data_IF_824312725253
#
_entry.id   IF_824312725253
#
_cell.length_a   1.000
_cell.length_b   1.000
_cell.length_c   1.000
_cell.angle_alpha   90.00
_cell.angle_beta   90.00
_cell.angle_gamma   90.00
#
_symmetry.space_group_name_H-M   'P 1'
#
loop_
_entity.id
_entity.type
_entity.pdbx_description
1 polymer ?
#
# COMPACT_ATOMS: atom_id res chain seq x y z
N UNK A 1 17.04 -3.19 18.55
CA UNK A 1 17.70 -3.28 17.14
C UNK A 1 17.41 -4.72 16.46
N UNK A 2 17.90 -5.09 15.54
CA UNK A 2 17.48 -6.21 14.85
C UNK A 2 19.00 -6.94 14.67
N UNK A 3 19.21 -8.58 14.86
CA UNK A 3 20.81 -8.82 15.02
C UNK A 3 21.10 -8.49 13.51
N UNK A 4 22.62 -7.88 13.42
CA UNK A 4 23.18 -7.48 11.81
C UNK A 4 23.84 -8.54 11.20
N UNK A 5 24.13 -8.63 10.40
CA UNK A 5 25.18 -9.60 9.60
C UNK A 5 26.15 -8.30 9.34
N UNK A 6 27.18 -9.01 9.40
CA UNK A 6 28.84 -7.76 9.94
C UNK A 6 29.22 -8.06 8.53
N UNK A 7 28.90 -6.28 8.26
CA UNK A 7 29.94 -5.98 6.97
C UNK A 7 31.40 -5.67 7.96
N UNK A 8 32.65 -6.09 7.16
CA UNK A 8 33.92 -5.60 8.03
C UNK A 8 33.57 -4.47 7.51
N UNK A 9 34.45 -3.42 8.68
CA UNK A 9 34.66 -2.55 8.98
C UNK A 9 33.39 -1.47 8.62
N UNK A 10 32.56 -2.15 9.25
CA UNK A 10 30.83 -0.90 9.09
C UNK A 10 30.39 -1.47 10.56
N UNK A 11 29.60 -0.91 11.22
CA UNK A 11 29.24 -0.83 12.44
C UNK A 11 27.60 -0.82 12.13
N UNK A 12 26.47 -1.60 12.13
CA UNK A 12 25.34 -1.30 11.85
C UNK A 12 24.00 -1.35 12.79
N UNK A 13 23.14 -0.15 12.75
CA UNK A 13 22.20 -0.78 13.78
C UNK A 13 20.91 -0.89 12.90
N UNK A 14 20.07 -1.96 13.14
CA UNK A 14 18.72 -2.06 11.95
C UNK A 14 17.50 -1.86 12.94
N UNK A 15 16.67 -1.20 13.01
CA UNK A 15 15.56 -0.80 13.32
C UNK A 15 14.41 -0.98 12.46
N UNK A 16 13.40 -2.18 13.01
CA UNK A 16 12.37 -1.97 12.71
C UNK A 16 11.06 -1.07 12.68
N UNK A 17 10.69 -0.51 11.63
CA UNK A 17 9.92 0.68 11.22
C UNK A 17 8.42 0.27 10.28
N UNK A 18 7.53 0.79 11.13
CA UNK A 18 5.86 0.58 10.94
C UNK A 18 5.78 1.54 9.33
N UNK A 19 5.11 0.75 8.71
CA UNK A 19 5.22 1.25 6.94
C UNK A 19 3.54 -0.04 6.35
N UNK A 20 3.27 0.56 5.31
CA UNK A 20 2.16 -0.40 4.56
C UNK A 20 2.92 -1.58 4.32
N UNK A 21 4.11 -1.97 4.08
CA UNK A 21 4.90 -3.39 4.27
C UNK A 21 5.32 -4.02 5.50
N UNK A 22 5.78 -5.31 5.54
CA UNK A 22 6.43 -6.14 6.37
C UNK A 22 7.59 -5.86 5.81
N UNK A 23 8.55 -6.23 7.08
CA UNK A 23 10.02 -6.11 6.61
C UNK A 23 10.64 -4.85 6.55
N UNK A 24 10.16 -3.89 6.77
CA UNK A 24 10.26 -2.07 6.47
C UNK A 24 11.34 -1.95 8.06
N UNK A 25 12.37 -1.14 7.30
CA UNK A 25 13.72 -0.97 8.45
C UNK A 25 14.30 0.40 8.06
N UNK A 26 14.30 1.14 9.15
CA UNK A 26 15.65 2.06 9.44
C UNK A 26 17.11 1.94 9.47
N UNK A 27 17.78 2.34 9.17
CA UNK A 27 19.08 1.89 9.40
C UNK A 27 20.13 2.78 10.03
N UNK A 28 21.27 2.72 10.85
CA UNK A 28 21.80 3.37 10.93
C UNK A 28 23.23 2.99 11.21
N UNK A 29 23.83 3.93 10.46
CA UNK A 29 25.26 3.18 10.04
C UNK A 29 26.96 4.25 10.98
N UNK A 30 27.92 3.46 11.66
CA UNK A 30 28.30 4.44 12.24
C UNK A 30 29.68 4.66 11.65
N UNK A 31 30.37 5.42 11.82
CA UNK A 31 31.31 6.19 11.27
C UNK A 31 32.36 6.86 12.07
N UNK A 32 33.11 7.77 11.22
CA UNK A 32 34.01 8.74 11.90
C UNK A 32 33.78 10.48 12.52
N UNK A 33 32.76 10.53 11.84
CA UNK A 33 32.06 11.78 12.11
C UNK A 33 31.00 11.10 13.13
N UNK A 34 30.66 9.99 13.57
CA UNK A 34 29.17 9.62 14.14
C UNK A 34 28.29 8.54 13.58
N UNK A 35 27.33 8.55 14.30
CA UNK A 35 26.25 8.14 13.58
C UNK A 35 25.58 8.54 12.07
N UNK A 36 25.70 8.02 10.60
CA UNK A 36 24.94 8.49 9.49
C UNK A 36 23.13 7.36 9.67
N UNK A 37 21.76 8.09 9.85
CA UNK A 37 20.76 7.41 9.89
C UNK A 37 20.12 7.44 8.77
N UNK A 38 19.42 6.49 8.12
CA UNK A 38 18.70 6.68 7.64
C UNK A 38 16.95 6.32 7.76
N UNK A 39 15.91 6.83 7.24
CA UNK A 39 14.59 6.64 7.75
C UNK A 39 14.47 5.70 7.15
N UNK A 40 14.29 4.99 6.12
CA UNK A 40 13.57 4.11 5.20
C UNK A 40 12.16 5.14 4.93
N UNK A 41 11.20 4.48 4.30
CA UNK A 41 9.73 4.92 4.21
C UNK A 41 9.10 4.83 5.67
N UNK A 42 8.75 5.24 6.21
CA UNK A 42 8.03 5.03 7.88
C UNK A 42 6.47 5.82 8.00
N UNK A 43 5.82 5.13 8.73
CA UNK A 43 4.74 5.94 9.63
C UNK A 43 4.98 6.01 11.00
N UNK A 44 3.67 6.39 11.13
CA UNK A 44 3.37 6.20 13.10
C UNK A 44 1.65 5.47 13.57
N UNK A 45 0.93 5.43 12.20
CA UNK A 45 -0.28 5.27 12.09
C UNK A 45 -0.89 4.36 12.25
N UNK A 46 0.22 2.53 12.03
CA UNK A 46 -0.24 1.50 11.23
C UNK A 46 0.21 0.72 12.22
N UNK A 47 -0.43 -0.39 12.54
CA UNK A 47 -0.50 -1.48 13.55
C UNK A 47 0.84 -1.80 14.07
N UNK A 48 2.29 -1.50 13.26
CA UNK A 48 3.35 -1.42 14.05
C UNK A 48 3.91 -0.06 14.44
N UNK A 49 3.50 0.75 14.17
CA UNK A 49 3.93 2.04 14.83
C UNK A 49 4.48 2.32 15.77
N UNK A 50 4.07 1.41 17.06
CA UNK A 50 5.24 1.71 18.29
C UNK A 50 6.36 1.58 17.94
N UNK A 51 7.09 0.35 16.44
CA UNK A 51 8.36 0.05 16.22
C UNK A 51 9.08 1.25 15.78
N UNK A 52 8.07 2.15 14.89
CA UNK A 52 8.61 3.47 14.16
C UNK A 52 9.02 4.28 16.17
N UNK A 53 7.83 4.30 16.99
CA UNK A 53 8.53 5.17 18.04
C UNK A 53 9.46 4.69 18.41
N UNK A 54 10.09 3.23 18.87
CA UNK A 54 10.98 2.95 19.64
C UNK A 54 12.46 3.36 18.83
N UNK A 55 12.46 3.21 17.65
CA UNK A 55 12.86 4.13 16.41
C UNK A 55 13.50 5.53 16.91
N UNK A 56 12.73 5.72 16.62
CA UNK A 56 13.12 7.56 17.16
C UNK A 56 13.80 7.77 18.61
N UNK A 57 13.19 7.03 19.76
CA UNK A 57 13.91 6.69 20.78
C UNK A 57 15.16 6.44 20.71
N UNK A 58 15.45 5.06 20.22
CA UNK A 58 16.96 4.76 20.12
C UNK A 58 17.84 5.84 18.90
N UNK A 59 17.25 6.33 18.47
CA UNK A 59 17.89 7.45 17.13
C UNK A 59 18.34 8.69 18.14
N UNK A 60 17.52 9.26 19.06
CA UNK A 60 17.58 10.65 19.66
C UNK A 60 18.76 10.14 21.00
N UNK A 61 18.98 8.85 21.27
CA UNK A 61 19.85 8.49 22.44
C UNK A 61 21.30 8.24 21.27
N UNK A 62 21.06 7.60 19.89
CA UNK A 62 22.74 8.29 19.02
C UNK A 62 22.76 9.58 19.10
N UNK A 63 21.98 10.32 19.11
CA UNK A 63 22.49 11.82 18.56
C UNK A 63 23.09 11.84 17.12
N UNK A 64 22.45 11.48 15.73
CA UNK A 64 23.19 11.56 14.86
C UNK A 64 24.15 12.14 14.33
N UNK A 65 24.81 12.09 13.46
CA UNK A 65 25.86 13.04 13.10
C UNK A 65 25.02 13.91 11.67
N UNK A 66 24.30 12.70 10.79
CA UNK A 66 23.32 12.68 10.05
C UNK A 66 21.75 11.91 9.39
N UNK A 67 21.21 12.74 9.40
CA UNK A 67 19.34 11.97 9.21
C UNK A 67 19.02 12.24 7.64
N UNK A 68 19.05 11.25 7.19
CA UNK A 68 18.38 10.82 5.61
C UNK A 68 16.93 10.80 6.55
N UNK A 69 16.53 11.71 5.75
CA UNK A 69 14.71 11.56 6.34
C UNK A 69 13.68 11.85 5.16
N UNK A 70 12.97 10.46 5.04
CA UNK A 70 11.89 10.32 4.04
C UNK A 70 10.61 12.18 4.25
N UNK A 71 10.40 12.30 3.34
CA UNK A 71 9.40 14.23 2.95
C UNK A 71 8.53 13.86 2.13
N UNK A 72 8.09 12.70 2.04
CA UNK A 72 6.44 12.10 1.06
C UNK A 72 5.47 13.35 1.48
N UNK A 73 5.32 13.12 2.87
CA UNK A 73 4.25 14.08 2.60
C UNK A 73 4.34 15.21 3.59
N UNK A 74 5.51 16.32 3.45
CA UNK A 74 5.65 17.23 4.04
C UNK A 74 4.71 18.24 3.67
N UNK A 75 4.60 18.39 2.10
CA UNK A 75 3.07 19.03 1.54
C UNK A 75 1.57 19.17 2.41
N UNK A 76 1.70 18.22 3.77
CA UNK A 76 0.63 17.88 4.07
C UNK A 76 -0.60 17.26 3.45
N UNK A 77 -1.68 16.90 4.21
CA UNK A 77 -2.77 15.64 3.23
C UNK A 77 -3.64 14.72 4.71
N UNK A 78 -4.70 14.86 4.52
CA UNK A 78 -5.24 14.28 5.56
C UNK A 78 -4.71 13.08 5.97
N UNK A 79 -5.05 12.55 7.56
CA UNK A 79 -4.78 11.91 7.91
C UNK A 79 -6.01 10.49 8.37
N UNK A 80 -6.51 10.28 7.06
CA UNK A 80 -6.79 8.73 7.06
C UNK A 80 -6.44 7.94 7.49
N UNK A 81 -6.97 7.13 8.20
CA UNK A 81 -6.68 6.15 9.15
C UNK A 81 -7.06 4.54 8.37
N UNK A 82 -6.48 3.60 8.45
CA UNK A 82 -6.70 2.42 8.15
C UNK A 82 -8.16 1.96 8.99
N UNK A 83 -9.22 1.96 9.56
CA UNK A 83 -10.13 2.00 10.38
C UNK A 83 -10.93 2.42 9.91
N UNK A 84 -10.97 3.92 9.33
CA UNK A 84 -11.66 4.42 8.67
C UNK A 84 -11.72 4.31 7.10
N UNK A 85 -10.71 3.95 6.43
CA UNK A 85 -10.79 3.20 5.59
C UNK A 85 -11.70 1.95 5.43
N UNK A 86 -11.41 1.24 5.96
CA UNK A 86 -12.37 -0.22 6.46
C UNK A 86 -13.83 0.19 6.57
N UNK A 87 -14.47 1.06 7.29
CA UNK A 87 -15.47 1.36 7.68
C UNK A 87 -16.29 2.36 6.34
N UNK A 88 -15.46 3.21 5.78
CA UNK A 88 -16.27 3.32 4.45
C UNK A 88 -16.40 2.45 3.16
N UNK A 89 -15.10 1.72 3.05
CA UNK A 89 -15.30 0.32 2.44
C UNK A 89 -16.56 -0.66 2.64
N UNK A 90 -16.45 -0.58 3.98
CA UNK A 90 -17.29 -1.87 4.76
C UNK A 90 -19.20 -0.95 4.40
N UNK A 91 -19.18 0.09 4.50
CA UNK A 91 -20.19 0.66 3.95
C UNK A 91 -20.59 0.54 2.16
N UNK A 92 -19.43 0.98 1.52
CA UNK A 92 -19.59 0.45 0.10
C UNK A 92 -20.34 -0.89 -0.27
N UNK A 93 -19.73 -1.71 0.62
CA UNK A 93 -20.03 -2.73 0.10
C UNK A 93 -21.28 -3.30 0.76
N UNK A 94 -21.62 -3.27 1.90
CA UNK A 94 -23.18 -3.15 2.40
C UNK A 94 -23.98 -2.61 1.40
N UNK A 95 -24.04 -1.53 1.15
CA UNK A 95 -24.78 -0.93 0.00
C UNK A 95 -24.67 -1.60 -1.34
N UNK A 96 -23.60 -2.49 -1.87
CA UNK A 96 -23.32 -3.14 -3.03
C UNK A 96 -23.96 -4.08 -2.99
N UNK A 97 -25.27 -4.54 -1.75
CA UNK A 97 -25.61 -6.42 -1.26
C UNK A 97 -26.63 -7.31 -2.58
N UNK A 98 -25.68 -8.30 -2.17
CA UNK A 98 -26.03 -8.84 -4.18
C UNK A 98 -25.65 -9.16 -5.15
N UNK A 99 -24.90 -7.76 -5.34
CA UNK A 99 -24.40 -7.06 -6.33
C UNK A 99 -22.79 -7.58 -6.40
N UNK A 100 -22.30 -7.67 -7.81
CA UNK A 100 -20.59 -7.89 -7.96
C UNK A 100 -19.77 -6.89 -6.86
N UNK A 101 -18.59 -7.26 -6.63
CA UNK A 101 -17.71 -6.30 -5.55
C UNK A 101 -16.29 -6.69 -6.15
N UNK A 102 -15.43 -5.40 -7.03
CA UNK A 102 -14.72 -5.71 -7.54
C UNK A 102 -13.49 -4.19 -6.57
N UNK A 103 -12.76 -5.15 -5.77
CA UNK A 103 -11.70 -4.45 -4.41
C UNK A 103 -10.25 -4.00 -5.17
N UNK A 104 -10.17 -2.44 -5.40
CA UNK A 104 -8.71 -2.68 -5.90
C UNK A 104 -7.78 -2.14 -5.10
N UNK A 105 -7.42 -2.61 -4.24
CA UNK A 105 -5.96 -2.41 -3.34
C UNK A 105 -4.64 -3.37 -3.58
N UNK A 106 -3.56 -2.36 -3.33
CA UNK A 106 -2.09 -3.20 -2.96
C UNK A 106 -2.20 -4.24 -2.39
N UNK A 107 -2.35 -6.00 -2.84
CA UNK A 107 -2.01 -6.84 -2.33
C UNK A 107 -1.00 -7.06 -1.42
N UNK A 108 0.14 -6.42 -1.72
CA UNK A 108 1.42 -6.02 -0.60
C UNK A 108 0.58 -5.72 0.71
N UNK A 109 -0.15 -4.43 0.23
CA UNK A 109 -0.77 -3.64 2.01
C UNK A 109 -1.65 -4.80 2.72
N UNK A 110 -1.03 -5.17 3.34
CA UNK A 110 -1.37 -6.01 4.48
C UNK A 110 -2.71 -5.62 5.48
N UNK A 111 -2.45 -4.93 5.76
CA UNK A 111 -3.64 -4.16 6.73
C UNK A 111 -5.18 -3.85 6.44
N UNK A 112 -5.01 -3.22 4.94
CA UNK A 112 -5.96 -3.42 3.70
C UNK A 112 -6.42 -4.94 3.48
N UNK A 113 -5.42 -5.80 3.12
CA UNK A 113 -6.17 -7.12 3.06
C UNK A 113 -6.85 -7.73 4.12
N UNK A 114 -6.10 -7.35 5.50
CA UNK A 114 -7.12 -7.93 6.40
C UNK A 114 -8.67 -7.41 6.64
N UNK A 115 -8.59 -5.89 6.44
CA UNK A 115 -9.88 -5.33 6.38
C UNK A 115 -10.42 -5.32 5.59
N UNK A 116 -9.81 -6.20 4.19
CA UNK A 116 -11.25 -6.58 2.84
C UNK A 116 -11.73 -8.25 3.60
N UNK A 117 -10.90 -8.83 4.21
CA UNK A 117 -11.11 -10.61 5.23
C UNK A 117 -11.77 -9.89 6.18
N UNK A 118 -12.13 -8.92 6.98
CA UNK A 118 -13.15 -8.37 7.65
C UNK A 118 -14.16 -8.02 7.02
N UNK A 119 -14.45 -7.32 6.14
CA UNK A 119 -15.08 -6.60 5.30
C UNK A 119 -15.84 -8.09 4.60
N UNK A 120 -15.28 -9.17 3.93
CA UNK A 120 -15.97 -10.13 3.63
C UNK A 120 -16.68 -10.55 4.52
N UNK A 121 -15.91 -10.81 5.51
CA UNK A 121 -16.53 -11.60 6.76
C UNK A 121 -18.16 -11.09 7.57
N UNK A 122 -17.97 -9.69 7.40
CA UNK A 122 -18.99 -9.07 8.04
C UNK A 122 -20.10 -8.48 6.75
N UNK A 123 -20.05 -9.17 5.31
CA UNK A 123 -20.98 -8.75 4.60
C UNK A 123 -21.59 -10.21 3.96
N UNK A 124 -21.20 -11.91 4.89
CA UNK A 124 -20.95 -12.86 4.28
C UNK A 124 -20.47 -12.93 2.74
N UNK A 125 -19.46 -12.73 2.41
CA UNK A 125 -18.80 -12.78 1.15
C UNK A 125 -17.27 -13.46 1.26
N UNK A 126 -17.39 -13.77 0.21
CA UNK A 126 -15.93 -14.45 0.36
C UNK A 126 -15.00 -13.26 -0.78
N UNK A 127 -13.66 -13.02 -0.14
CA UNK A 127 -12.65 -12.35 -0.83
C UNK A 127 -11.75 -13.29 -1.82
N UNK A 128 -11.71 -13.04 -3.24
CA UNK A 128 -10.76 -14.14 -3.92
C UNK A 128 -9.88 -13.19 -4.50
N UNK A 129 -8.79 -13.66 -4.44
CA UNK A 129 -7.37 -12.86 -4.73
C UNK A 129 -6.63 -13.66 -5.91
N UNK A 130 -5.75 -12.94 -6.63
CA UNK A 130 -5.61 -13.14 -8.24
C UNK A 130 -4.25 -14.49 -7.61
N UNK A 131 -3.80 -15.30 -8.28
CA UNK A 131 -2.77 -16.65 -7.68
C UNK A 131 -1.26 -15.87 -7.51
N UNK A 132 -1.08 -14.92 -8.33
CA UNK A 132 0.05 -14.08 -8.07
C UNK A 132 0.15 -13.35 -6.36
N UNK A 133 -0.76 -13.09 -6.21
CA UNK A 133 -1.00 -12.40 -4.51
C UNK A 133 -1.27 -13.73 -3.82
N UNK A 134 -1.89 -14.41 -4.08
CA UNK A 134 -2.26 -15.69 -3.03
C UNK A 134 -0.52 -16.49 -2.69
N UNK A 135 0.49 -16.34 -3.77
CA UNK A 135 1.70 -16.58 -4.13
C UNK A 135 2.56 -15.74 -2.86
N UNK A 136 2.43 -14.17 -3.20
CA UNK A 136 2.98 -13.28 -2.33
C UNK A 136 2.17 -13.57 -0.58
N UNK A 137 1.23 -13.93 -0.74
CA UNK A 137 0.85 -14.17 0.78
C UNK A 137 1.98 -14.94 1.38
N UNK A 138 1.84 -16.26 0.85
CA UNK A 138 2.68 -17.70 1.52
C UNK A 138 3.80 -17.52 1.22
N UNK A 139 4.66 -16.36 0.30
CA UNK A 139 6.20 -16.06 0.60
C UNK A 139 6.10 -15.35 1.96
N UNK A 140 4.93 -13.99 2.06
CA UNK A 140 5.17 -13.47 3.63
C UNK A 140 4.90 -14.24 4.87
N UNK A 141 4.31 -15.08 4.77
CA UNK A 141 4.08 -16.20 6.07
C UNK A 141 4.68 -17.01 5.99
N UNK A 142 6.12 -17.32 5.05
CA UNK A 142 7.55 -18.14 5.52
C UNK A 142 8.47 -16.90 6.22
N UNK A 143 8.61 -15.86 5.52
CA UNK A 143 9.18 -14.87 5.71
C UNK A 143 9.19 -14.39 6.97
N UNK A 144 7.65 -14.11 7.52
CA UNK A 144 7.22 -13.10 8.48
C UNK A 144 6.47 -13.99 9.97
N UNK A 145 7.65 -14.30 11.20
CA UNK A 145 7.04 -15.74 11.99
C UNK A 145 5.68 -14.82 12.82
N UNK A 146 4.83 -15.30 13.43
CA UNK A 146 3.30 -15.15 13.77
C UNK A 146 2.61 -14.45 12.56
N UNK A 147 3.21 -14.05 11.07
CA UNK A 147 1.76 -13.82 10.12
C UNK A 147 0.46 -15.02 9.84
N UNK A 148 -0.40 -14.55 10.12
CA UNK A 148 -1.53 -15.66 9.37
C UNK A 148 -0.92 -16.69 8.30
N UNK A 149 -1.86 -17.70 8.02
CA UNK A 149 -2.09 -18.54 6.28
C UNK A 149 -3.61 -17.30 6.17
N UNK A 150 -3.53 -16.36 5.56
CA UNK A 150 -4.82 -16.01 5.09
C UNK A 150 -5.70 -16.79 4.38
N UNK A 151 -4.79 -17.44 3.93
CA UNK A 151 -5.60 -18.91 2.44
C UNK A 151 -6.41 -19.71 2.71
N UNK A 152 -5.88 -20.33 4.45
CA UNK A 152 -6.21 -21.03 5.20
C UNK A 152 -7.21 -20.43 5.49
N UNK A 153 -8.09 -19.30 5.70
CA UNK A 153 -9.42 -18.77 6.63
C UNK A 153 -10.58 -18.90 5.22
N UNK A 154 -11.56 -19.18 5.60
CA UNK A 154 -12.68 -19.61 4.78
C UNK A 154 -13.20 -18.83 3.86
N UNK A 155 -13.30 -17.46 4.87
CA UNK A 155 -13.39 -16.06 3.82
C UNK A 155 -12.42 -16.01 2.70
N UNK A 156 -11.37 -16.89 2.49
CA UNK A 156 -10.48 -15.88 1.35
C UNK A 156 -10.47 -17.42 0.27
N UNK A 157 -10.43 -16.88 -0.82
CA UNK A 157 -10.21 -17.94 -1.84
C UNK A 157 -9.38 -17.20 -3.18
N UNK A 158 -9.12 -18.07 -3.96
CA UNK A 158 -8.35 -17.46 -5.18
C UNK A 158 -9.25 -17.74 -6.04
N UNK A 159 -9.46 -16.27 -6.88
CA UNK A 159 -9.70 -16.75 -8.56
C UNK A 159 -8.86 -17.15 -9.50
N UNK A 160 -9.28 -17.96 -9.91
CA UNK A 160 -8.29 -18.94 -10.90
C UNK A 160 -9.06 -19.93 -12.16
N UNK A 161 -9.30 -19.22 -13.49
CA UNK A 161 -9.41 -20.68 -14.13
C UNK A 161 -8.07 -21.37 -15.04
N UNK A 162 -8.62 -22.41 -14.73
CA UNK A 162 -6.80 -22.97 -15.73
C UNK A 162 -6.20 -22.85 -17.29
N UNK A 163 -5.42 -22.60 -16.90
CA UNK A 163 -4.39 -21.91 -18.36
C UNK A 163 -4.04 -23.26 -18.67
N UNK A 164 -3.77 -23.22 -20.19
CA UNK A 164 -3.53 -24.30 -20.84
C UNK A 164 -1.59 -24.57 -20.54
N UNK A 165 -0.97 -23.89 -20.13
CA UNK A 165 0.59 -23.83 -19.76
C UNK A 165 0.73 -22.73 -18.24
N UNK A 166 1.18 -23.74 -17.05
CA UNK A 166 1.38 -22.89 -15.83
C UNK A 166 2.44 -23.19 -15.18
N UNK A 167 2.92 -21.74 -14.76
CA UNK A 167 4.48 -21.73 -14.21
C UNK A 167 4.61 -22.35 -12.91
N UNK A 168 5.84 -22.22 -12.72
CA UNK A 168 6.24 -23.43 -11.31
C UNK A 168 5.38 -22.65 -9.65
N UNK A 169 5.16 -21.38 -10.06
CA UNK A 169 4.53 -20.95 -8.86
C UNK A 169 3.50 -20.59 -8.78
N UNK A 170 2.25 -20.97 -10.36
CA UNK A 170 1.39 -21.13 -10.08
C UNK A 170 0.99 -22.74 -9.33
N UNK A 171 1.67 -23.33 -9.74
CA UNK A 171 1.54 -25.09 -9.20
C UNK A 171 1.45 -24.95 -7.85
N UNK A 172 2.23 -24.42 -6.96
CA UNK A 172 2.55 -24.33 -5.35
C UNK A 172 1.27 -24.07 -4.80
N UNK A 173 0.56 -22.89 -5.61
CA UNK A 173 -0.56 -22.41 -4.64
C UNK A 173 -1.56 -23.74 -4.83
N UNK A 174 -1.77 -23.67 -6.61
CA UNK A 174 -3.01 -24.22 -7.34
C UNK A 174 -2.79 -26.07 -6.15
N UNK A 175 -2.07 -26.79 -6.15
CA UNK A 175 -1.58 -27.73 -5.24
C UNK A 175 -2.03 -27.76 -3.46
N UNK A 176 -1.42 -27.11 -2.77
CA UNK A 176 -1.71 -25.89 -1.47
C UNK A 176 -3.05 -26.21 -1.29
N UNK A 177 -3.53 -25.03 -1.84
CA UNK A 177 -5.21 -24.39 -1.88
C UNK A 177 -5.96 -24.89 -2.76
N UNK A 178 -5.83 -25.82 -3.58
CA UNK A 178 -7.27 -26.56 -4.66
C UNK A 178 -8.48 -26.60 -4.20
N UNK A 179 -8.89 -26.48 -2.31
CA UNK A 179 -10.36 -26.40 -2.06
C UNK A 179 -10.88 -24.99 -2.29
N UNK A 180 -10.12 -24.24 -2.30
CA UNK A 180 -10.26 -22.70 -2.04
C UNK A 180 -10.12 -21.78 -3.45
N UNK A 181 -9.90 -22.35 -4.26
CA UNK A 181 -10.05 -21.74 -5.57
C UNK A 181 -11.53 -21.38 -6.20
N UNK A 182 -11.80 -20.36 -6.67
CA UNK A 182 -12.92 -20.46 -7.56
C UNK A 182 -13.10 -20.22 -8.82
N UNK A 183 -13.61 -20.31 -10.32
CA UNK A 183 -13.18 -20.03 -11.38
C UNK A 183 -14.10 -19.01 -11.85
N UNK A 184 -14.35 -18.55 -12.94
CA UNK A 184 -15.00 -17.73 -13.32
C UNK A 184 -16.89 -18.35 -13.20
N UNK A 185 -17.01 -19.17 -13.82
CA UNK A 185 -18.30 -19.93 -13.77
C UNK A 185 -18.91 -19.57 -12.26
N UNK A 186 -18.03 -20.40 -10.81
CA UNK A 186 -18.53 -20.07 -9.86
C UNK A 186 -19.23 -18.66 -9.34
N UNK A 187 -17.85 -18.04 -9.65
CA UNK A 187 -18.58 -16.58 -9.43
C UNK A 187 -19.14 -15.71 -10.41
N UNK A 188 -20.19 -16.19 -11.43
CA UNK A 188 -20.91 -15.33 -11.92
C UNK A 188 -22.15 -16.46 -11.56
N UNK A 189 -22.32 -17.40 -11.20
CA UNK A 189 -23.58 -18.48 -10.26
C UNK A 189 -23.70 -17.71 -9.50
N UNK A 190 -23.31 -16.84 -8.57
CA UNK A 190 -23.14 -16.18 -7.61
C UNK A 190 -22.50 -15.10 -6.84
N UNK A 191 -22.52 -13.82 -7.83
CA UNK A 191 -21.75 -12.96 -7.87
C UNK A 191 -22.15 -11.70 -6.71
N UNK A 192 -23.34 -11.81 -6.23
CA UNK A 192 -23.16 -11.31 -4.48
C UNK A 192 -22.18 -12.20 -3.34
N UNK A 193 -22.20 -13.21 -3.80
CA UNK A 193 -21.42 -13.55 -2.51
C UNK A 193 -19.71 -13.43 -2.54
N UNK A 194 -19.62 -12.80 -3.72
CA UNK A 194 -17.44 -12.48 -3.62
C UNK A 194 -17.52 -11.37 -3.80
N UNK A 195 -16.34 -11.03 -2.89
CA UNK A 195 -15.27 -9.63 -3.38
C UNK A 195 -14.47 -10.22 -3.93
N UNK A 196 -13.91 -9.85 -5.57
CA UNK A 196 -12.58 -9.62 -6.32
C UNK A 196 -11.69 -8.83 -5.87
N UNK A 197 -10.58 -9.23 -5.31
CA UNK A 197 -9.81 -8.32 -5.29
C UNK A 197 -8.99 -8.32 -6.35
N UNK A 198 -9.01 -7.53 -7.28
CA UNK A 198 -8.80 -6.91 -8.35
C UNK A 198 -8.51 -5.76 -8.97
N UNK A 199 -7.41 -5.74 -9.88
CA UNK A 199 -6.92 -4.07 -10.31
C UNK A 199 -6.55 -4.12 -11.62
N UNK A 200 -6.21 -2.79 -12.24
CA UNK A 200 -6.28 -2.57 -13.85
C UNK A 200 -5.38 -3.87 -14.72
N UNK A 201 -4.73 -4.58 -13.85
CA UNK A 201 -3.90 -5.54 -14.44
C UNK A 201 -4.19 -6.84 -14.74
N UNK A 202 -5.72 -7.05 -13.95
CA UNK A 202 -7.02 -7.99 -14.03
C UNK A 202 -8.11 -7.77 -14.95
N UNK A 203 -7.98 -6.67 -15.90
CA UNK A 203 -9.29 -6.59 -16.82
C UNK A 203 -9.55 -7.24 -17.53
N UNK A 204 -8.65 -8.42 -18.12
CA UNK A 204 -8.58 -9.42 -18.72
C UNK A 204 -9.94 -10.75 -18.26
N UNK A 205 -9.56 -11.01 -17.05
CA UNK A 205 -10.50 -11.71 -16.11
C UNK A 205 -11.76 -10.90 -16.13
N UNK A 206 -12.19 -9.66 -16.22
CA UNK A 206 -12.95 -9.14 -15.57
C UNK A 206 -13.79 -9.33 -17.37
N UNK A 207 -13.81 -9.13 -18.11
CA UNK A 207 -14.12 -9.29 -19.74
C UNK A 207 -14.50 -10.72 -19.51
N UNK A 208 -13.89 -11.51 -19.11
CA UNK A 208 -14.53 -13.36 -19.17
C UNK A 208 -15.77 -13.17 -18.18
N UNK A 209 -15.37 -12.26 -16.89
CA UNK A 209 -16.98 -12.34 -16.25
C UNK A 209 -18.09 -11.63 -17.04
N UNK A 210 -17.53 -10.51 -17.62
CA UNK A 210 -18.74 -9.72 -18.20
C UNK A 210 -19.20 -10.92 -19.23
N UNK A 211 -18.46 -11.74 -19.68
CA UNK A 211 -18.97 -12.70 -21.08
C UNK A 211 -20.46 -13.49 -20.61
N UNK A 212 -19.85 -14.26 -18.93
CA UNK A 212 -20.68 -14.93 -18.15
C UNK A 212 -21.76 -14.09 -17.91
N UNK A 213 -21.72 -12.48 -17.21
CA UNK A 213 -22.67 -12.40 -16.52
C UNK A 213 -23.63 -11.17 -17.74
N UNK A 214 -23.42 -11.46 -18.47
CA UNK A 214 -23.98 -10.61 -19.45
C UNK A 214 -23.21 -9.10 -19.61
N UNK A 215 -23.69 -7.87 -20.94
CA UNK A 215 -23.07 -6.84 -21.26
C UNK A 215 -22.70 -5.68 -19.60
N UNK A 216 -23.47 -5.74 -19.23
CA UNK A 216 -23.41 -5.05 -17.54
C UNK A 216 -24.14 -6.03 -16.13
N UNK A 217 -22.41 -6.55 -16.04
CA UNK A 217 -22.87 -7.29 -14.52
C UNK A 217 -23.18 -6.54 -13.81
N UNK A 218 -23.60 -4.98 -13.37
CA UNK A 218 -23.59 -4.33 -12.49
C UNK A 218 -22.67 -4.01 -11.33
N UNK A 219 -23.06 -3.63 -10.41
CA UNK A 219 -22.42 -3.60 -8.81
C UNK A 219 -21.17 -2.82 -8.50
N UNK A 220 -19.82 -2.87 -7.87
CA UNK A 220 -19.09 -1.79 -7.80
C UNK A 220 -17.59 -2.17 -8.10
N UNK A 221 -17.12 -0.78 -8.28
CA UNK A 221 -15.49 -1.11 -8.55
C UNK A 221 -14.83 -0.49 -7.15
N UNK A 222 -14.55 -0.94 -6.51
CA UNK A 222 -14.32 -0.12 -5.33
C UNK A 222 -12.76 0.11 -5.03
N UNK A 223 -12.33 1.16 -5.82
CA UNK A 223 -10.87 2.04 -5.71
C UNK A 223 -10.59 2.30 -4.21
N UNK A 224 -9.34 1.92 -3.62
CA UNK A 224 -8.85 2.03 -2.31
C UNK A 224 -7.65 1.34 -2.06
N UNK A 225 -6.65 2.33 -3.44
CA UNK A 225 -5.70 1.92 -3.60
C UNK A 225 -4.54 3.55 -3.50
N UNK A 226 -3.53 3.88 -4.05
CA UNK A 226 -3.06 5.24 -3.36
C UNK A 226 -3.37 6.27 -4.74
N UNK A 227 -2.91 7.28 -4.40
CA UNK A 227 -3.55 8.40 -5.75
C UNK A 227 -2.26 7.62 -6.76
N UNK A 228 -2.57 8.65 -7.95
CA UNK A 228 -1.65 8.90 -9.24
C UNK A 228 -0.40 9.63 -8.87
N UNK A 229 1.17 9.55 -8.98
CA UNK A 229 2.26 10.20 -8.22
C UNK A 229 2.72 10.78 -9.72
N UNK A 230 2.51 10.65 -10.84
CA UNK A 230 3.33 10.47 -12.31
C UNK A 230 2.04 10.92 -13.01
N UNK A 231 2.22 11.03 -14.78
CA UNK A 231 1.52 10.73 -15.28
C UNK A 231 0.79 9.63 -15.75
N UNK A 232 2.00 8.69 -16.03
CA UNK A 232 1.47 7.20 -16.32
C UNK A 232 0.13 6.45 -15.42
N UNK A 233 0.63 6.67 -13.73
CA UNK A 233 -0.64 6.33 -13.20
C UNK A 233 -1.67 7.32 -13.25
N UNK A 234 -1.91 8.78 -13.64
CA UNK A 234 -3.15 9.30 -13.93
C UNK A 234 -3.45 8.71 -15.24
N UNK A 235 -2.33 8.52 -15.96
CA UNK A 235 -3.08 7.84 -17.64
C UNK A 235 -4.05 6.35 -16.87
N UNK A 236 -3.10 5.56 -15.97
CA UNK A 236 -4.15 4.40 -15.47
C UNK A 236 -5.49 4.30 -15.02
N UNK A 237 -5.52 5.54 -14.25
CA UNK A 237 -6.62 5.59 -13.14
C UNK A 237 -7.56 6.26 -14.27
N UNK A 238 -7.78 6.73 -15.13
CA UNK A 238 -8.22 7.52 -16.57
C UNK A 238 -8.49 5.68 -17.41
N UNK A 239 -7.83 5.07 -17.37
CA UNK A 239 -8.61 3.68 -18.39
C UNK A 239 -9.04 2.84 -17.12
N UNK A 240 -8.72 2.58 -16.23
CA UNK A 240 -9.29 2.15 -14.87
C UNK A 240 -11.06 2.38 -14.91
N UNK A 241 -11.33 3.71 -15.21
CA UNK A 241 -12.71 4.61 -15.06
C UNK A 241 -13.14 3.97 -16.06
N UNK A 242 -12.74 3.94 -17.01
CA UNK A 242 -13.41 3.90 -18.72
C UNK A 242 -13.46 2.03 -18.70
N UNK A 243 -12.53 1.16 -18.17
CA UNK A 243 -12.97 -0.25 -17.85
C UNK A 243 -14.15 -0.23 -17.33
N UNK A 244 -14.41 0.06 -15.84
CA UNK A 244 -15.13 -0.14 -14.96
C UNK A 244 -16.63 0.43 -15.56
N UNK A 245 -16.28 1.56 -15.84
CA UNK A 245 -17.97 2.42 -16.99
C UNK A 245 -18.46 1.07 -18.28
N UNK A 246 -17.36 0.71 -18.40
CA UNK A 246 -17.64 -0.15 -19.70
C UNK A 246 -18.01 -1.52 -19.06
N UNK A 247 -17.75 -2.10 -18.12
CA UNK A 247 -17.98 -3.26 -17.10
C UNK A 247 -19.54 -2.86 -16.41
N UNK A 248 -19.89 -1.75 -17.11
CA UNK A 248 -21.57 -1.41 -15.67
C UNK A 248 -21.08 -1.12 -14.49
N UNK A 249 -19.40 -0.80 -13.47
CA UNK A 249 -19.75 -1.42 -12.62
C UNK A 249 -19.61 0.32 -12.02
N UNK A 250 -20.17 0.45 -11.27
CA UNK A 250 -19.83 2.05 -10.76
C UNK A 250 -19.00 2.19 -9.47
N UNK A 251 -17.98 3.00 -9.73
CA UNK A 251 -17.01 3.44 -9.05
C UNK A 251 -17.11 4.00 -8.04
N UNK A 252 -16.58 3.70 -7.00
CA UNK A 252 -16.12 4.39 -5.31
C UNK A 252 -15.06 4.32 -5.04
N UNK A 253 -14.50 5.25 -4.96
CA UNK A 253 -13.17 5.89 -3.78
C UNK A 253 -12.57 6.72 -5.20
N UNK A 254 -13.15 7.19 -6.10
CA UNK A 254 -12.79 7.91 -7.54
C UNK A 254 -13.81 8.83 -7.94
N UNK A 255 -13.71 9.75 -8.41
CA UNK A 255 -14.30 10.76 -9.02
C UNK A 255 -14.10 10.98 -10.49
N UNK A 256 -14.81 11.31 -11.55
CA UNK A 256 -14.33 11.65 -12.58
C UNK A 256 -14.75 13.31 -13.19
N UNK A 257 -13.62 13.84 -13.66
CA UNK A 257 -13.86 15.20 -14.31
C UNK A 257 -13.78 14.86 -16.09
N UNK A 258 -14.22 16.28 -16.41
CA UNK A 258 -13.88 15.95 -17.97
C UNK A 258 -14.87 14.87 -18.72
N UNK A 259 -14.93 15.18 -19.83
CA UNK A 259 -15.54 14.29 -21.09
C UNK A 259 -14.35 14.17 -22.32
N UNK A 260 -14.37 13.65 -23.47
CA UNK A 260 -13.93 13.57 -24.31
C UNK A 260 -14.77 13.76 -26.11
N UNK A 261 -14.46 13.30 -26.79
CA UNK A 261 -15.23 13.80 -28.02
C UNK A 261 -16.81 12.82 -28.08
N UNK A 262 -16.01 11.25 -27.44
CA UNK A 262 -16.76 10.07 -27.82
C UNK A 262 -17.40 9.91 -26.13
N UNK A 263 -17.61 10.57 -25.41
CA UNK A 263 -18.00 10.51 -23.95
C UNK A 263 -17.41 10.13 -22.81
N UNK A 264 -16.43 9.43 -23.48
CA UNK A 264 -14.63 8.77 -22.37
C UNK A 264 -14.38 9.99 -20.85
N UNK A 265 -14.30 9.63 -20.48
CA UNK A 265 -13.71 9.92 -18.89
C UNK A 265 -11.96 10.68 -19.42
N UNK A 266 -11.99 11.42 -19.11
CA UNK A 266 -10.47 12.07 -19.17
C UNK A 266 -9.69 12.61 -18.18
N UNK A 267 -10.40 12.88 -16.77
CA UNK A 267 -9.81 13.34 -15.47
C UNK A 267 -10.40 12.20 -14.54
N UNK A 268 -9.68 11.69 -13.89
CA UNK A 268 -9.44 10.66 -12.61
C UNK A 268 -9.20 11.32 -11.77
N UNK A 269 -9.99 12.06 -9.90
CA UNK A 269 -9.51 12.07 -8.73
C UNK A 269 -9.95 11.07 -7.77
N UNK A 270 -8.92 10.72 -6.72
CA UNK A 270 -9.51 9.91 -5.38
C UNK A 270 -9.77 10.64 -5.06
N UNK A 271 -11.00 10.05 -4.27
CA UNK A 271 -11.39 10.56 -3.35
C UNK A 271 -11.55 10.24 -1.79
N UNK A 272 -11.38 11.56 -0.78
CA UNK A 272 -10.40 11.04 0.47
C UNK A 272 -11.20 9.69 0.80
N UNK A 273 -10.54 9.34 2.31
CA UNK A 273 -11.21 7.98 2.62
C UNK A 273 -11.32 7.07 2.48
N UNK A 274 -10.71 6.80 1.02
CA UNK A 274 -11.24 5.36 0.87
C UNK A 274 -9.38 4.88 0.74
N UNK A 275 -8.02 5.89 1.30
CA UNK A 275 -6.48 5.41 1.29
C UNK A 275 -6.48 6.17 2.38
N UNK A 276 -5.49 5.33 2.76
CA UNK A 276 -4.77 5.91 3.84
C UNK A 276 -3.12 5.82 3.46
N UNK A 277 -2.46 6.44 3.63
CA UNK A 277 -1.29 6.44 3.40
C UNK A 277 -0.11 5.71 4.25
N UNK A 278 0.81 4.95 2.85
CA UNK A 278 1.74 4.33 3.98
C UNK A 278 3.03 5.43 4.62
N UNK A 279 2.96 6.55 4.56
CA UNK A 279 3.93 7.60 5.07
C UNK A 279 3.76 8.36 5.91
N UNK A 280 4.26 8.61 6.75
CA UNK A 280 4.60 9.83 7.90
C UNK A 280 3.73 10.94 7.52
N UNK A 281 2.97 11.71 7.97
CA UNK A 281 2.57 13.06 8.01
C UNK A 281 3.52 14.10 8.50
N UNK A 282 3.29 14.72 7.83
CA UNK A 282 4.05 16.00 8.24
C UNK A 282 4.35 16.46 9.38
N UNK A 283 3.48 16.79 10.14
CA UNK A 283 3.66 16.54 11.87
C UNK A 283 4.44 15.81 12.56
N UNK A 284 4.34 14.14 12.02
CA UNK A 284 4.96 13.18 12.73
C UNK A 284 6.44 13.23 12.20
N UNK A 285 6.58 13.56 11.06
CA UNK A 285 8.04 13.99 10.56
C UNK A 285 8.84 15.08 11.12
N UNK A 286 8.38 16.33 11.61
CA UNK A 286 8.74 17.27 12.29
C UNK A 286 8.95 16.88 13.82
N UNK A 287 7.93 16.06 14.10
CA UNK A 287 8.20 15.94 16.10
C UNK A 287 9.39 15.32 16.17
N UNK A 288 9.45 13.59 15.22
CA UNK A 288 10.43 12.93 15.08
C UNK A 288 11.84 13.56 14.78
N UNK A 289 12.24 14.69 13.87
CA UNK A 289 12.93 15.30 13.46
C UNK A 289 14.10 16.50 14.59
N UNK A 290 12.64 16.66 15.97
CA UNK A 290 13.10 17.60 16.76
C UNK A 290 13.22 16.73 18.05
N UNK A 291 12.74 15.45 18.45
CA UNK A 291 13.32 14.33 18.67
C UNK A 291 14.50 13.96 18.93
N UNK A 292 15.05 13.53 17.49
CA UNK A 292 15.90 13.43 17.51
C UNK A 292 17.34 14.28 17.51
N UNK A 293 17.19 15.29 16.68
CA UNK A 293 18.18 16.74 17.08
C UNK A 293 19.25 15.79 16.26
N UNK A 294 19.54 15.68 15.16
CA UNK A 294 20.64 15.19 14.23
C UNK A 294 21.60 16.62 14.57
N UNK A 295 22.52 16.48 14.02
CA UNK A 295 23.58 17.73 13.53
C UNK A 295 23.61 18.02 12.40
N UNK A 296 23.23 17.32 11.32
CA UNK A 296 22.77 17.44 10.00
C UNK A 296 21.59 17.03 9.46
N UNK A 297 20.60 17.23 9.27
CA UNK A 297 19.42 17.05 8.03
C UNK A 297 19.44 17.31 6.70
N UNK A 298 19.69 15.36 6.10
CA UNK A 298 19.11 15.28 4.87
C UNK A 298 17.83 14.68 4.64
N UNK A 299 17.04 15.97 3.34
CA UNK A 299 15.85 15.76 2.93
C UNK A 299 15.74 14.94 1.85
N UNK A 300 14.72 13.88 1.90
CA UNK A 300 15.09 12.62 0.93
C UNK A 300 13.59 12.51 0.81
N UNK A 301 13.09 11.48 -0.61
CA UNK A 301 11.86 11.30 -0.82
C UNK A 301 11.31 12.42 -0.88
N UNK A 302 10.90 13.32 -1.31
CA UNK A 302 9.97 14.60 -0.94
C UNK A 302 10.87 15.43 -2.72
N UNK A 303 9.62 16.09 -3.06
CA UNK A 303 9.66 16.84 -3.85
C UNK A 303 10.28 18.25 -3.84
N UNK A 304 9.58 18.55 -2.65
CA UNK A 304 10.11 20.08 -1.89
C UNK A 304 10.90 20.05 -0.77
N UNK A 305 12.21 19.40 -0.63
CA UNK A 305 12.57 19.58 0.16
C UNK A 305 13.43 20.69 1.42
N UNK A 306 13.08 22.25 0.75
CA UNK A 306 13.07 23.31 1.27
C UNK A 306 11.90 23.11 2.13
N UNK A 307 10.94 22.71 2.25
CA UNK A 307 9.57 23.23 2.99
C UNK A 307 10.25 22.50 4.67
N UNK A 308 11.08 21.53 4.74
CA UNK A 308 11.62 21.33 6.24
C UNK A 308 11.97 22.84 6.95
N UNK A 309 12.28 23.67 5.98
CA UNK A 309 12.87 24.95 6.76
C UNK A 309 11.81 25.73 7.52
N UNK A 310 10.82 25.96 6.78
CA UNK A 310 9.37 26.58 7.03
C UNK A 310 8.69 25.97 8.39
N UNK A 311 8.76 24.25 8.18
CA UNK A 311 8.28 23.53 9.24
C UNK A 311 9.00 23.64 10.02
N UNK A 312 10.51 23.62 10.35
CA UNK A 312 11.34 23.08 11.76
C UNK A 312 11.05 25.15 12.19
N UNK A 313 11.37 25.99 11.33
CA UNK A 313 11.76 27.26 12.20
C UNK A 313 13.19 27.18 12.34
N UNK A 314 13.01 28.34 13.57
CA UNK A 314 14.40 28.92 13.91
C UNK A 314 15.21 27.50 15.02
N UNK A 315 14.64 26.46 15.14
CA UNK A 315 15.05 25.44 16.06
C UNK A 315 15.55 24.31 15.22
N UNK A 316 15.51 24.38 13.51
CA UNK A 316 15.76 23.69 12.85
C UNK A 316 17.12 23.32 13.05
N UNK A 317 17.75 22.03 13.24
CA UNK A 317 19.45 21.61 12.90
C UNK A 317 20.19 22.22 10.80
N UNK A 318 20.89 22.47 11.14
CA UNK A 318 21.25 22.31 9.47
C UNK A 318 20.95 21.47 8.44
N UNK A 319 20.30 22.11 7.26
CA UNK A 319 19.95 21.34 6.43
C UNK A 319 20.41 21.68 5.08
N UNK A 320 21.21 20.42 4.62
CA UNK A 320 21.39 19.80 3.39
C UNK A 320 20.50 19.33 2.12
N UNK A 321 19.94 19.76 1.30
CA UNK A 321 19.19 19.72 0.01
C UNK A 321 20.00 19.00 -0.53
N UNK A 322 19.97 17.35 -0.76
CA UNK A 322 20.67 16.78 -1.88
C UNK A 322 20.26 17.31 -3.30
N UNK A 323 21.50 16.54 -4.54
CA UNK A 323 21.02 16.94 -5.55
C UNK A 323 21.10 15.32 -6.16
N UNK A 324 20.36 15.14 -7.58
CA UNK A 324 20.35 13.98 -7.78
C UNK A 324 21.72 13.46 -8.22
N UNK A 325 22.55 12.20 -8.32
CA UNK A 325 23.86 11.86 -8.31
C UNK A 325 24.94 12.95 -8.05
N UNK A 326 24.62 13.54 -6.66
CA UNK A 326 25.70 14.40 -5.86
C UNK A 326 26.57 13.84 -4.81
N UNK A 327 27.55 13.98 -4.38
CA UNK A 327 27.96 13.73 -3.12
C UNK A 327 27.72 14.80 -1.87
N UNK A 328 27.59 14.35 -1.10
CA UNK A 328 27.35 15.38 0.58
C UNK A 328 28.64 15.49 1.02
N UNK A 329 29.41 16.52 0.73
CA UNK A 329 30.60 16.45 1.94
C UNK A 329 30.03 16.25 3.09
N UNK A 330 30.46 15.43 4.20
CA UNK A 330 29.91 15.10 5.70
C UNK A 330 31.43 15.89 6.45
N UNK A 331 32.35 16.53 5.91
CA UNK A 331 33.36 17.30 7.26
C UNK A 331 34.63 16.21 6.94
#
# INVERSE_FOLDING_TARGET
PLPATPIPGLTLRYFPVDHSLYGAIAVAIETEIGWVAYTGDLRFHGGSGARTQAFVEALAALRPAVLLCEGTRLHGGGSTTEAEVEDRCLTAVRQAAGQLVVADFAPRNVERLQAFVRIAAATGRRLLLQPKDAYLLRAIELAEPGSPDYLAMPQVGIYDDPKASEQKWERVVRERYRSSIAGARQVTANPGEVILAFSLTDVADMLDLQWLLGRSPGGIYLFSNSQAYDEEQMVDLVRLWNWAEHLGLRLVGLEASGKGPRGEVTKVTPVTGYHASGHAGQAELVQMVREVRPRLLVPIHTEDPRQWHALLGADAPPIHVPSYAQSIPLG
#
